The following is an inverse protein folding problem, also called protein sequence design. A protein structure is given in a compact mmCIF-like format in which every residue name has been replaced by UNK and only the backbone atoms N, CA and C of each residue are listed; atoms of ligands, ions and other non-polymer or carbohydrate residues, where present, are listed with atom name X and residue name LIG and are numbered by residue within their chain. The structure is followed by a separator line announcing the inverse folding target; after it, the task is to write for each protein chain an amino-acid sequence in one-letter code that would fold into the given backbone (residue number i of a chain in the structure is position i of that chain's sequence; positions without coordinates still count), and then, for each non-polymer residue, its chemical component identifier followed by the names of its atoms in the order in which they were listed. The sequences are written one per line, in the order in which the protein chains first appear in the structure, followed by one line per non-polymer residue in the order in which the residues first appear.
data_IF_419879164396
#
_entry.id   IF_419879164396
#
_cell.length_a   1.000
_cell.length_b   1.000
_cell.length_c   1.000
_cell.angle_alpha   90.00
_cell.angle_beta   90.00
_cell.angle_gamma   90.00
#
_symmetry.space_group_name_H-M   'P 1'
#
loop_
_entity.id
_entity.type
_entity.pdbx_description
1 polymer ?
#
# COMPACT_ATOMS: atom_id res chain seq x y z
N UNK A 1 2.11 14.28 1.94
CA UNK A 1 1.98 13.47 3.43
C UNK A 1 2.41 11.88 3.10
N UNK A 2 1.64 10.90 2.43
CA UNK A 2 2.40 9.58 2.73
C UNK A 2 3.83 9.06 1.72
N UNK A 3 4.03 9.96 0.88
CA UNK A 3 5.11 9.99 0.49
C UNK A 3 6.55 10.12 1.12
N UNK A 4 6.32 11.23 2.11
CA UNK A 4 7.02 11.62 3.24
C UNK A 4 7.33 10.72 4.29
N UNK A 5 6.59 10.07 4.91
CA UNK A 5 5.98 8.62 5.90
C UNK A 5 6.86 7.05 5.15
N UNK A 6 7.12 7.45 4.13
CA UNK A 6 7.43 5.89 2.81
C UNK A 6 9.29 6.57 2.95
N UNK A 7 9.28 7.97 2.54
CA UNK A 7 10.77 8.02 2.84
C UNK A 7 11.49 8.15 4.00
N UNK A 8 10.81 8.57 5.31
CA UNK A 8 11.03 8.82 6.72
C UNK A 8 11.22 6.53 6.80
N UNK A 9 10.37 5.79 6.63
CA UNK A 9 11.10 4.35 6.63
C UNK A 9 12.34 4.16 6.25
N UNK A 10 12.14 4.11 4.77
CA UNK A 10 13.04 3.71 3.88
C UNK A 10 14.20 4.21 4.10
N UNK A 11 14.59 5.17 4.45
CA UNK A 11 15.93 5.61 5.34
C UNK A 11 16.46 4.99 6.42
N UNK A 12 15.55 4.72 6.91
CA UNK A 12 15.95 4.16 8.67
C UNK A 12 15.52 2.81 8.33
N UNK A 13 15.32 2.11 7.62
CA UNK A 13 14.41 0.46 7.53
C UNK A 13 16.00 -0.27 7.69
N UNK A 14 16.72 0.14 6.38
CA UNK A 14 17.97 -0.41 5.84
C UNK A 14 19.29 -0.52 7.33
N UNK A 15 19.32 0.39 8.22
CA UNK A 15 20.26 0.92 9.28
C UNK A 15 19.32 -0.39 10.72
N UNK A 16 18.13 -0.73 10.85
CA UNK A 16 17.44 -1.19 11.66
C UNK A 16 17.72 -2.28 11.29
N UNK A 17 17.35 -2.77 9.99
CA UNK A 17 17.54 -4.49 9.75
C UNK A 17 19.18 -4.74 9.44
N UNK A 18 20.07 -3.93 8.85
CA UNK A 18 21.47 -4.16 8.91
C UNK A 18 22.00 -5.54 10.02
N UNK A 19 21.47 -5.49 11.42
CA UNK A 19 22.14 -6.46 12.38
C UNK A 19 21.09 -7.36 13.06
N UNK A 20 19.68 -7.35 12.57
CA UNK A 20 18.55 -8.10 12.86
C UNK A 20 17.90 -9.50 12.13
N UNK A 21 18.51 -10.25 13.21
CA UNK A 21 17.36 -11.15 12.33
C UNK A 21 15.84 -11.27 12.39
N UNK A 22 15.48 -12.08 11.21
CA UNK A 22 14.14 -12.26 10.52
C UNK A 22 13.23 -12.15 12.42
N UNK A 23 13.17 -13.13 13.22
CA UNK A 23 12.33 -12.76 14.12
C UNK A 23 12.48 -11.75 15.38
N UNK A 24 13.76 -10.62 14.79
CA UNK A 24 13.85 -9.85 15.99
C UNK A 24 13.05 -8.39 15.20
N UNK A 25 12.65 -8.81 13.67
CA UNK A 25 12.29 -7.85 12.87
C UNK A 25 10.58 -8.02 12.85
N UNK A 26 10.07 -9.31 13.29
CA UNK A 26 8.77 -9.63 13.50
C UNK A 26 8.41 -8.86 15.01
N UNK A 27 9.40 -9.29 16.00
CA UNK A 27 9.21 -8.71 17.25
C UNK A 27 9.04 -6.69 17.27
N UNK A 28 9.88 -6.47 16.44
CA UNK A 28 9.64 -5.26 15.85
C UNK A 28 8.87 -4.53 15.89
N UNK A 29 8.08 -5.57 14.29
CA UNK A 29 6.78 -4.65 13.63
C UNK A 29 5.67 -5.00 14.33
N UNK A 30 5.77 -6.14 15.43
CA UNK A 30 4.64 -6.27 15.91
C UNK A 30 4.62 -4.96 17.27
N UNK A 31 5.69 -4.37 17.90
CA UNK A 31 5.59 -3.21 18.23
C UNK A 31 5.34 -1.92 17.36
N UNK A 32 5.75 -1.87 16.80
CA UNK A 32 5.27 -0.49 15.64
C UNK A 32 3.59 -0.90 15.49
N UNK A 33 2.98 -1.69 14.97
CA UNK A 33 1.70 -2.02 14.95
C UNK A 33 0.92 -1.55 16.49
N UNK A 34 1.91 -1.62 17.55
CA UNK A 34 0.66 -1.76 18.82
C UNK A 34 1.05 -0.61 19.24
N UNK A 35 2.25 0.55 18.89
CA UNK A 35 2.75 1.94 18.78
C UNK A 35 1.53 2.88 18.04
N UNK A 36 1.74 2.21 16.67
CA UNK A 36 0.70 3.09 16.04
C UNK A 36 -0.98 2.84 16.39
N UNK A 37 -0.92 1.54 16.93
CA UNK A 37 -2.49 1.13 17.12
C UNK A 37 -2.58 2.39 18.51
N UNK A 38 -1.68 2.47 19.40
CA UNK A 38 -1.69 3.12 20.77
C UNK A 38 -1.93 4.84 20.19
N UNK A 39 -1.18 5.22 19.84
CA UNK A 39 -1.00 6.43 19.15
C UNK A 39 -2.00 7.18 18.32
N UNK A 40 -2.66 6.69 17.70
CA UNK A 40 -3.85 7.03 16.85
C UNK A 40 -5.22 7.02 17.75
N UNK A 41 -5.07 5.92 18.61
CA UNK A 41 -6.26 6.17 19.24
C UNK A 41 -6.24 7.04 20.31
N UNK A 42 -5.07 6.83 21.47
CA UNK A 42 -4.52 8.02 22.26
C UNK A 42 -5.21 9.61 21.29
N UNK A 43 -4.55 10.18 20.22
CA UNK A 43 -5.06 11.52 19.83
C UNK A 43 -6.54 11.55 19.66
N UNK A 44 -7.03 10.45 19.24
CA UNK A 44 -8.44 10.19 18.94
C UNK A 44 -8.86 10.73 20.05
N UNK A 45 -9.05 9.90 21.39
CA UNK A 45 -9.59 10.34 22.34
C UNK A 45 -9.01 11.49 23.24
N UNK A 46 -7.91 12.02 22.96
CA UNK A 46 -7.43 13.59 23.19
C UNK A 46 -8.16 14.63 22.26
N UNK A 47 -9.20 14.31 21.32
CA UNK A 47 -10.09 15.22 21.00
C UNK A 47 -9.28 15.84 19.50
N UNK A 48 -8.13 15.29 18.91
CA UNK A 48 -6.96 15.95 17.64
C UNK A 48 -8.08 15.65 16.49
N UNK A 49 -7.90 17.07 15.38
CA UNK A 49 -8.91 16.54 14.65
C UNK A 49 -8.50 15.17 13.16
N UNK A 50 -9.63 14.92 12.91
CA UNK A 50 -9.17 13.44 11.94
C UNK A 50 -7.71 13.61 11.04
N UNK A 51 -7.68 14.70 10.49
CA UNK A 51 -6.73 15.16 9.20
C UNK A 51 -5.30 14.78 10.10
N UNK A 52 -5.03 15.10 11.10
CA UNK A 52 -4.09 15.13 12.29
C UNK A 52 -3.57 13.63 12.46
N UNK A 53 -4.60 12.75 12.89
CA UNK A 53 -4.62 12.03 13.32
C UNK A 53 -3.89 10.93 12.09
N UNK A 54 -4.70 10.91 10.98
CA UNK A 54 -4.28 10.53 9.77
C UNK A 54 -3.31 10.68 8.50
N UNK A 55 -2.90 12.47 9.14
CA UNK A 55 -1.23 12.15 9.08
C UNK A 55 0.01 12.37 9.44
N UNK A 56 -0.19 11.66 10.44
CA UNK A 56 0.62 11.09 11.85
C UNK A 56 1.70 10.32 11.33
N UNK A 57 2.94 10.44 11.32
CA UNK A 57 3.33 9.51 10.84
C UNK A 57 3.62 7.99 11.40
N UNK A 58 3.78 7.90 12.66
CA UNK A 58 3.58 7.13 13.90
C UNK A 58 1.96 6.37 13.82
N UNK A 59 1.09 7.12 13.17
CA UNK A 59 -0.46 6.39 13.45
C UNK A 59 0.05 5.63 12.40
N UNK A 60 0.92 5.43 11.52
CA UNK A 60 0.43 5.30 10.07
C UNK A 60 2.07 4.25 9.45
N UNK A 61 2.89 3.89 10.26
CA UNK A 61 3.70 3.40 10.55
C UNK A 61 3.65 1.45 10.33
N UNK A 62 2.27 1.07 11.03
CA UNK A 62 1.71 -0.47 11.06
C UNK A 62 1.71 -0.34 9.54
N UNK A 63 0.91 -0.23 8.30
CA UNK A 63 1.12 -0.55 6.97
C UNK A 63 2.61 -0.91 6.70
N UNK A 64 3.85 -0.09 6.80
CA UNK A 64 4.74 -0.53 6.22
C UNK A 64 5.47 -1.54 7.30
N UNK A 65 5.31 -1.86 8.53
CA UNK A 65 5.58 -2.73 9.49
C UNK A 65 4.71 -4.04 9.07
N UNK A 66 4.31 -4.13 8.82
CA UNK A 66 3.48 -5.41 8.38
C UNK A 66 3.67 -5.78 6.84
N UNK A 67 4.17 -5.14 6.37
CA UNK A 67 5.14 -5.40 4.61
C UNK A 67 6.29 -6.04 4.89
N UNK A 68 7.05 -5.28 5.69
CA UNK A 68 8.28 -5.59 6.40
C UNK A 68 8.10 -6.94 7.57
N UNK A 69 7.07 -7.19 8.23
CA UNK A 69 6.59 -8.44 8.73
C UNK A 69 6.85 -9.71 7.83
N UNK A 70 5.84 -9.28 6.69
CA UNK A 70 5.44 -10.43 5.69
C UNK A 70 7.04 -11.02 5.41
N UNK A 71 7.93 -10.08 4.95
CA UNK A 71 9.44 -10.42 4.31
C UNK A 71 9.96 -10.79 5.36
N UNK A 72 10.03 -11.08 6.60
CA UNK A 72 10.70 -11.65 7.65
C UNK A 72 9.96 -13.25 7.84
N UNK A 73 8.60 -13.32 7.89
CA UNK A 73 7.75 -14.46 7.82
C UNK A 73 8.40 -15.26 6.74
N UNK A 74 8.41 -14.71 5.51
CA UNK A 74 9.11 -15.79 4.06
C UNK A 74 10.62 -15.85 4.17
N UNK A 75 11.48 -15.24 5.09
CA UNK A 75 12.09 -15.27 5.55
C UNK A 75 12.77 -17.02 6.91
N UNK A 76 12.08 -17.10 7.35
CA UNK A 76 11.38 -18.45 8.14
C UNK A 76 10.88 -19.74 7.67
N UNK A 77 11.81 -20.85 7.33
CA UNK A 77 11.76 -21.99 6.75
C UNK A 77 10.40 -22.50 7.47
N UNK A 78 9.99 -22.80 8.52
CA UNK A 78 9.10 -23.28 9.48
C UNK A 78 7.68 -22.05 8.92
N UNK A 79 7.91 -20.95 8.98
CA UNK A 79 6.41 -20.20 8.27
C UNK A 79 6.64 -20.06 7.05
N UNK A 80 7.57 -19.93 6.39
CA UNK A 80 7.70 -20.11 4.58
C UNK A 80 6.78 -20.96 4.59
N UNK A 81 7.20 -22.26 4.60
CA UNK A 81 6.29 -23.73 4.17
C UNK A 81 4.96 -23.72 4.95
N UNK A 82 4.43 -22.88 5.77
CA UNK A 82 3.31 -22.87 6.54
C UNK A 82 2.45 -22.28 5.76
N UNK A 83 2.70 -20.46 5.21
CA UNK A 83 2.11 -19.86 4.13
C UNK A 83 1.79 -20.29 3.15
N UNK A 84 3.16 -21.16 2.33
CA UNK A 84 2.96 -21.63 1.04
C UNK A 84 1.86 -23.04 1.13
N UNK A 85 1.86 -23.40 1.70
CA UNK A 85 -0.03 -24.80 2.44
C UNK A 85 -0.69 -23.92 2.33
N UNK A 86 -0.68 -22.86 2.59
CA UNK A 86 -2.05 -21.77 3.10
C UNK A 86 -2.37 -20.77 2.07
N UNK A 87 -1.21 -21.16 0.94
CA UNK A 87 -1.55 -19.89 0.18
C UNK A 87 -2.49 -19.69 -0.90
N UNK A 88 -3.32 -20.61 -1.02
CA UNK A 88 -4.91 -20.36 -1.70
C UNK A 88 -6.12 -19.61 -0.80
N UNK A 89 -5.81 -19.49 0.79
CA UNK A 89 -6.82 -19.10 1.49
C UNK A 89 -6.71 -18.10 1.71
N UNK A 90 -4.90 -17.46 1.42
CA UNK A 90 -4.96 -15.94 1.66
C UNK A 90 -5.81 -14.88 1.28
N UNK A 91 -5.82 -15.02 -0.27
CA UNK A 91 -7.13 -14.29 -0.63
C UNK A 91 -8.37 -14.10 -0.35
N UNK A 92 -8.64 -15.06 0.23
CA UNK A 92 -9.91 -15.39 0.85
C UNK A 92 -10.12 -14.63 2.28
N UNK A 93 -9.09 -15.00 3.05
CA UNK A 93 -8.72 -13.88 4.23
C UNK A 93 -8.23 -12.72 4.42
N UNK A 94 -7.91 -11.98 3.17
CA UNK A 94 -7.92 -10.53 2.71
C UNK A 94 -9.29 -10.26 2.44
N UNK A 95 -9.64 -10.50 1.64
CA UNK A 95 -11.57 -10.10 0.80
C UNK A 95 -12.17 -10.61 2.87
N UNK A 96 -11.94 -11.14 3.40
CA UNK A 96 -13.03 -11.49 5.06
C UNK A 96 -12.82 -10.04 6.22
N UNK A 97 -11.12 -10.01 5.61
CA UNK A 97 -10.69 -8.97 6.78
C UNK A 97 -11.10 -7.68 5.75
N UNK A 98 -10.80 -7.30 4.29
CA UNK A 98 -11.46 -6.17 4.11
C UNK A 98 -12.65 -6.02 4.15
N UNK A 99 -13.59 -6.87 3.62
CA UNK A 99 -15.28 -7.36 3.91
C UNK A 99 -15.75 -6.63 5.11
N UNK A 100 -14.79 -7.69 6.54
CA UNK A 100 -15.32 -7.11 7.67
C UNK A 100 -15.14 -5.27 7.93
N UNK A 101 -13.41 -5.05 7.61
CA UNK A 101 -13.66 -3.84 7.94
C UNK A 101 -13.70 -2.72 7.37
N UNK A 102 -14.39 -3.04 6.40
CA UNK A 102 -15.86 -1.97 5.78
C UNK A 102 -16.79 -2.09 6.37
N UNK A 103 -17.62 -2.82 6.72
CA UNK A 103 -18.87 -2.73 7.19
C UNK A 103 -18.50 -2.39 8.63
N UNK A 104 -17.57 -2.52 9.42
CA UNK A 104 -17.40 -1.65 10.75
C UNK A 104 -17.16 -0.50 10.87
N UNK A 105 -16.77 -0.20 9.56
CA UNK A 105 -16.07 1.52 9.26
C UNK A 105 -16.69 2.33 7.99
N UNK A 106 -17.92 1.75 7.78
CA UNK A 106 -19.09 2.31 6.85
C UNK A 106 -18.11 2.45 5.54
N UNK A 107 -17.73 1.71 5.16
CA UNK A 107 -16.80 1.83 3.68
C UNK A 107 -15.61 2.62 4.32
N UNK A 108 -14.68 2.20 5.12
CA UNK A 108 -13.59 3.09 5.33
C UNK A 108 -13.28 4.43 5.34
N UNK A 109 -14.31 5.02 5.72
CA UNK A 109 -14.85 7.11 5.80
C UNK A 109 -13.18 7.54 6.55
N UNK A 110 -12.44 7.96 5.90
CA UNK A 110 -10.95 8.57 6.28
C UNK A 110 -11.60 9.21 7.85
N UNK A 111 -12.50 10.11 8.29
CA UNK A 111 -12.99 10.59 9.39
C UNK A 111 -13.40 9.92 10.46
N UNK A 112 -13.57 8.71 10.33
CA UNK A 112 -14.90 8.05 11.05
C UNK A 112 -13.37 7.33 11.96
N UNK A 113 -14.36 7.12 13.53
CA UNK A 113 -13.31 6.35 14.50
C UNK A 113 -13.17 5.23 14.35
N UNK A 114 -13.60 4.59 13.91
CA UNK A 114 -13.54 3.37 13.45
C UNK A 114 -12.31 2.80 12.67
N UNK A 115 -12.61 3.77 11.29
CA UNK A 115 -11.68 3.74 10.27
C UNK A 115 -10.22 4.31 10.93
N UNK A 116 -9.67 5.57 11.70
CA UNK A 116 -8.96 5.82 12.31
C UNK A 116 -8.32 5.26 13.78
N UNK A 117 -9.10 4.09 14.35
CA UNK A 117 -8.88 3.39 15.28
C UNK A 117 -8.41 1.91 14.47
N UNK A 118 -9.36 0.96 14.20
CA UNK A 118 -8.31 -0.43 13.80
C UNK A 118 -8.49 -0.57 12.29
N UNK A 119 -9.87 0.31 11.68
CA UNK A 119 -9.82 0.41 10.40
C UNK A 119 -8.54 -0.28 9.48
N UNK A 120 -7.38 1.03 9.50
CA UNK A 120 -6.48 1.51 8.66
C UNK A 120 -5.82 -0.23 9.15
N UNK A 121 -5.65 0.08 10.33
CA UNK A 121 -4.95 -1.85 10.56
C UNK A 121 -5.51 -3.16 9.46
N UNK A 122 -6.90 -3.04 9.82
CA UNK A 122 -7.52 -3.79 8.76
C UNK A 122 -7.20 -3.47 7.55
N UNK A 123 -7.30 -3.09 7.17
CA UNK A 123 -6.58 -2.30 5.63
C UNK A 123 -5.40 -3.02 4.94
N UNK A 124 -4.23 -1.95 6.16
CA UNK A 124 -3.15 -2.65 5.97
C UNK A 124 -2.87 -4.33 6.05
N UNK A 125 -3.82 -5.02 7.02
CA UNK A 125 -3.34 -6.98 7.19
C UNK A 125 -3.81 -7.24 5.76
N UNK A 126 -5.18 -6.74 5.47
CA UNK A 126 -5.53 -7.35 4.27
C UNK A 126 -4.61 -7.12 2.77
N UNK A 127 -4.09 -6.10 3.04
CA UNK A 127 -2.86 -5.97 1.50
C UNK A 127 -1.35 -6.89 1.40
N UNK A 128 -1.29 -6.87 3.25
CA UNK A 128 -0.27 -7.62 3.49
C UNK A 128 -0.47 -9.37 2.94
N UNK A 129 -2.07 -9.72 3.40
CA UNK A 129 -2.04 -11.00 3.26
C UNK A 129 -2.18 -11.42 1.55
N UNK A 130 -2.91 -9.97 0.73
CA UNK A 130 -2.47 -10.43 -0.58
C UNK A 130 -1.09 -10.25 -0.95
N UNK A 131 -0.03 -9.85 -0.73
CA UNK A 131 1.08 -9.68 -1.30
C UNK A 131 2.21 -11.25 -0.43
N UNK A 132 1.05 -11.63 0.30
CA UNK A 132 2.14 -13.10 1.11
C UNK A 132 1.26 -14.04 0.06
N UNK A 133 -0.10 -13.89 -0.47
CA UNK A 133 -0.65 -14.48 -1.32
C UNK A 133 0.55 -14.69 -3.07
N UNK A 134 0.96 -13.65 -3.29
CA UNK A 134 1.55 -13.52 -4.63
C UNK A 134 2.92 -13.37 -4.26
N UNK A 135 3.19 -13.17 -2.97
CA UNK A 135 4.92 -14.14 -3.07
C UNK A 135 4.89 -15.49 -2.76
N UNK A 136 3.86 -15.96 -1.84
CA UNK A 136 3.44 -17.71 -2.13
C UNK A 136 3.43 -18.37 -2.94
N UNK A 137 2.53 -17.43 -3.97
CA UNK A 137 2.54 -18.35 -5.51
C UNK A 137 3.24 -18.42 -6.28
N UNK A 138 4.68 -17.33 -5.97
CA UNK A 138 5.56 -17.27 -7.06
C UNK A 138 6.11 -18.61 -7.18
N UNK A 139 6.48 -19.08 -8.70
CA UNK A 139 7.33 -19.92 -9.18
C UNK A 139 6.02 -21.10 -9.10
N UNK A 140 5.03 -21.11 -8.48
CA UNK A 140 3.36 -21.81 -8.74
C UNK A 140 2.74 -22.02 -10.04
N UNK A 141 1.99 -22.64 -10.60
CA UNK A 141 1.06 -22.72 -11.07
C UNK A 141 0.15 -21.43 -11.00
N UNK A 142 -0.23 -20.27 -12.27
CA UNK A 142 -0.86 -19.32 -11.89
C UNK A 142 -2.47 -20.01 -11.44
N UNK A 143 -3.01 -19.19 -10.45
CA UNK A 143 -4.36 -19.55 -9.68
C UNK A 143 -4.88 -18.74 -10.91
N UNK A 144 -6.37 -18.32 -11.08
CA UNK A 144 -7.35 -17.68 -11.80
C UNK A 144 -6.85 -16.24 -11.09
N UNK A 145 -6.78 -16.09 -10.27
CA UNK A 145 -6.66 -14.56 -9.65
C UNK A 145 -5.20 -14.06 -9.72
N UNK A 146 -3.99 -14.96 -10.20
CA UNK A 146 -3.09 -14.26 -10.14
C UNK A 146 -3.24 -13.93 -11.90
N UNK A 147 -4.05 -14.63 -12.60
CA UNK A 147 -4.18 -14.64 -14.35
C UNK A 147 -4.76 -13.17 -14.33
N UNK A 148 -5.78 -12.81 -13.73
CA UNK A 148 -7.04 -11.64 -13.68
C UNK A 148 -5.93 -10.96 -13.23
N UNK A 149 -5.34 -10.62 -12.16
CA UNK A 149 -4.16 -9.56 -11.37
C UNK A 149 -3.09 -9.42 -13.03
N UNK A 150 -2.70 -10.16 -13.69
CA UNK A 150 -2.12 -10.17 -14.59
C UNK A 150 -2.53 -10.05 -15.87
N UNK A 151 -3.69 -9.40 -15.95
CA UNK A 151 -4.07 -9.25 -17.09
C UNK A 151 -3.86 -7.73 -17.85
N UNK A 152 -2.92 -7.54 -18.84
CA UNK A 152 -2.61 -6.55 -19.94
C UNK A 152 -2.93 -5.12 -18.78
N UNK A 153 -4.31 -5.00 -19.55
CA UNK A 153 -4.74 -3.21 -18.22
C UNK A 153 -4.51 -3.45 -17.06
N UNK A 154 -4.30 -4.40 -16.01
CA UNK A 154 -4.00 -4.02 -15.04
C UNK A 154 -2.48 -3.86 -14.59
N UNK A 155 -1.77 -4.93 -15.38
CA UNK A 155 -0.07 -4.67 -15.18
C UNK A 155 -0.14 -3.36 -15.69
N UNK A 156 -0.16 -2.92 -16.92
CA UNK A 156 0.15 -1.44 -17.45
C UNK A 156 -0.52 -0.19 -15.98
N UNK A 157 -1.58 -0.32 -15.32
CA UNK A 157 -1.79 -0.03 -14.24
C UNK A 157 -0.94 0.25 -13.28
N UNK A 158 -0.46 -0.74 -13.22
CA UNK A 158 0.53 -1.30 -11.88
C UNK A 158 1.97 -0.68 -12.18
N UNK A 159 2.06 -0.39 -13.62
CA UNK A 159 3.75 0.42 -13.72
C UNK A 159 3.57 1.28 -13.73
N UNK A 160 2.65 2.09 -13.95
CA UNK A 160 2.36 3.62 -14.10
C UNK A 160 1.92 3.87 -12.32
N UNK A 161 1.57 3.25 -11.41
CA UNK A 161 0.98 3.38 -10.65
C UNK A 161 1.32 4.59 -9.50
N UNK A 162 2.97 5.20 -9.16
CA UNK A 162 3.25 5.75 -8.81
C UNK A 162 3.12 7.45 -9.32
N UNK A 163 3.35 7.26 -10.88
CA UNK A 163 2.96 8.44 -10.93
C UNK A 163 1.64 8.65 -11.19
N UNK A 164 0.39 7.50 -11.49
CA UNK A 164 -0.78 7.94 -10.91
C UNK A 164 -1.36 8.34 -9.81
N UNK A 165 -0.30 8.24 -8.78
CA UNK A 165 -0.60 8.19 -7.40
C UNK A 165 -0.38 10.11 -6.77
N UNK A 166 0.68 10.11 -7.42
CA UNK A 166 1.29 11.60 -7.70
C UNK A 166 0.14 12.50 -8.39
N UNK A 167 -0.42 12.02 -9.96
CA UNK A 167 -1.06 13.02 -10.16
C UNK A 167 -2.36 13.21 -9.98
N UNK A 168 -2.91 12.02 -9.28
CA UNK A 168 -4.44 12.11 -9.17
C UNK A 168 -4.95 13.03 -8.51
N UNK A 169 -4.39 13.11 -7.45
CA UNK A 169 -5.04 14.38 -6.79
C UNK A 169 -4.80 15.71 -7.03
N UNK A 170 -3.51 16.75 -7.77
CA UNK A 170 -3.77 17.82 -8.62
C UNK A 170 -4.78 17.57 -9.76
N UNK A 171 -4.82 16.65 -10.65
CA UNK A 171 -5.84 16.35 -11.53
C UNK A 171 -6.82 16.63 -11.01
N UNK A 172 -7.43 16.23 -10.17
CA UNK A 172 -8.74 15.71 -8.86
C UNK A 172 -8.91 17.25 -8.59
N UNK A 173 -8.41 18.31 -7.99
CA UNK A 173 -8.34 19.62 -7.81
C UNK A 173 -8.66 20.55 -9.18
N UNK A 174 -7.88 20.17 -10.10
CA UNK A 174 -7.78 21.02 -11.35
C UNK A 174 -9.24 20.63 -12.00
N UNK A 175 -9.89 19.61 -12.49
CA UNK A 175 -10.59 19.07 -12.99
C UNK A 175 -12.29 19.02 -12.09
N UNK A 176 -11.89 18.69 -11.12
CA UNK A 176 -12.97 18.79 -9.73
C UNK A 176 -13.79 20.00 -9.67
N UNK A 177 -12.76 21.42 -9.61
CA UNK A 177 -13.37 22.87 -9.06
C UNK A 177 -14.20 23.45 -10.12
N UNK A 178 -13.45 23.10 -11.53
CA UNK A 178 -13.73 24.06 -13.03
C UNK A 178 -14.84 23.52 -13.58
N UNK A 179 -15.08 21.68 -13.70
CA UNK A 179 -16.18 21.09 -14.53
C UNK A 179 -17.03 20.66 -13.81
N UNK A 180 -17.14 20.35 -12.35
CA UNK A 180 -18.09 20.19 -11.26
C UNK A 180 -18.69 21.23 -10.47
N UNK A 181 -18.47 21.91 -10.52
CA UNK A 181 -18.57 23.17 -9.60
C UNK A 181 -19.78 23.54 -10.08
N UNK A 182 -20.54 23.48 -10.89
CA UNK A 182 -21.88 23.26 -11.23
C UNK A 182 -22.71 22.21 -11.21
N UNK A 183 -21.98 20.99 -11.04
CA UNK A 183 -22.81 19.56 -11.43
C UNK A 183 -23.00 19.23 -9.78
N UNK A 184 -22.01 19.53 -8.86
CA UNK A 184 -21.69 19.11 -8.18
C UNK A 184 -23.22 19.47 -6.85
N UNK A 185 -24.04 20.04 -7.30
CA UNK A 185 -25.21 21.01 -6.90
C UNK A 185 -26.15 19.30 -7.29
N UNK A 186 -26.10 18.56 -8.12
CA UNK A 186 -26.84 18.15 -8.50
C UNK A 186 -27.48 16.22 -7.88
N UNK A 187 -26.23 16.05 -7.46
CA UNK A 187 -26.12 14.58 -6.69
C UNK A 187 -26.17 13.51 -7.39
N UNK A 188 -26.20 13.67 -8.28
CA UNK A 188 -26.29 12.53 -10.08
C UNK A 188 -24.82 11.50 -9.33
N UNK A 189 -25.83 9.94 -9.33
CA UNK A 189 -24.74 8.92 -9.29
C UNK A 189 -23.89 8.92 -10.50
N UNK A 190 -24.49 9.04 -11.76
CA UNK A 190 -24.28 9.30 -13.04
C UNK A 190 -22.51 9.73 -12.77
N UNK A 191 -23.18 11.48 -12.66
CA UNK A 191 -21.98 12.36 -13.31
C UNK A 191 -20.89 12.30 -12.37
N UNK A 192 -21.00 11.47 -10.83
CA UNK A 192 -20.03 11.15 -9.99
C UNK A 192 -18.92 10.17 -10.71
N UNK A 193 -19.65 8.97 -11.47
CA UNK A 193 -19.06 7.82 -12.45
C UNK A 193 -18.57 8.57 -13.23
N UNK A 194 -19.05 9.02 -14.29
CA UNK A 194 -18.07 10.41 -16.11
C UNK A 194 -17.36 10.25 -14.81
N UNK A 195 -17.34 11.18 -14.02
CA UNK A 195 -16.40 12.34 -13.17
C UNK A 195 -14.79 11.05 -13.05
N UNK A 196 -15.36 10.54 -11.96
CA UNK A 196 -13.98 9.54 -12.11
C UNK A 196 -13.83 8.73 -12.82
N UNK A 197 -14.21 8.30 -13.86
CA UNK A 197 -13.60 7.42 -15.27
C UNK A 197 -12.97 8.30 -15.85
N UNK A 198 -13.07 9.76 -16.20
CA UNK A 198 -12.25 11.04 -16.59
C UNK A 198 -10.97 11.18 -15.77
N UNK A 199 -10.97 11.64 -14.42
CA UNK A 199 -9.94 11.77 -13.67
C UNK A 199 -8.82 10.72 -14.05
N UNK A 200 -9.77 9.25 -13.62
CA UNK A 200 -8.79 8.00 -13.71
C UNK A 200 -7.84 8.24 -15.22
N UNK A 201 -8.72 8.06 -16.18
CA UNK A 201 -8.41 8.23 -18.12
C UNK A 201 -7.21 9.48 -18.07
N UNK A 202 -7.12 10.67 -17.60
CA UNK A 202 -6.42 11.79 -17.56
C UNK A 202 -5.43 11.58 -16.83
N UNK A 203 -5.52 11.13 -15.33
CA UNK A 203 -4.24 10.52 -14.75
C UNK A 203 -3.49 9.31 -15.05
N UNK A 204 -3.67 8.34 -15.91
CA UNK A 204 -3.25 7.79 -16.63
C UNK A 204 -2.24 7.62 -17.80
N UNK A 205 -3.55 8.77 -18.57
CA UNK A 205 -2.31 8.96 -19.77
C UNK A 205 -1.65 10.29 -19.28
N UNK A 206 -1.60 11.08 -17.88
CA UNK A 206 -0.90 11.85 -17.89
C UNK A 206 0.67 11.11 -17.00
N UNK A 207 0.34 10.16 -16.62
CA UNK A 207 1.22 8.63 -15.63
C UNK A 207 2.15 7.97 -16.97
N UNK A 208 1.46 7.85 -18.10
CA UNK A 208 2.28 6.96 -18.99
C UNK A 208 2.84 7.91 -19.37
N UNK A 209 2.75 9.65 -20.15
CA UNK A 209 3.59 10.51 -20.39
C UNK A 209 5.11 10.76 -19.65
N UNK A 210 4.59 10.52 -18.23
CA UNK A 210 5.46 10.93 -17.62
C UNK A 210 6.40 9.63 -17.52
N UNK A 211 5.91 8.40 -17.39
CA UNK A 211 7.06 7.45 -17.66
C UNK A 211 7.81 7.30 -18.55
N UNK A 212 7.38 7.41 -20.03
CA UNK A 212 8.11 7.32 -21.16
C UNK A 212 8.94 8.26 -21.66
N UNK A 213 8.50 9.65 -21.35
CA UNK A 213 9.55 10.99 -21.28
C UNK A 213 10.20 10.94 -19.75
N UNK A 214 10.12 10.66 -18.82
CA UNK A 214 11.02 11.32 -17.43
C UNK A 214 11.43 9.84 -16.52
N UNK A 215 10.64 9.14 -16.53
CA UNK A 215 10.71 8.58 -15.11
C UNK A 215 11.73 6.97 -16.19
N UNK A 216 11.52 6.47 -17.15
CA UNK A 216 12.07 5.78 -17.42
C UNK A 216 13.66 5.83 -17.34
N UNK A 217 13.51 7.32 -17.81
CA UNK A 217 15.24 7.85 -18.06
C UNK A 217 15.90 7.22 -16.60
N UNK A 218 15.40 7.90 -15.38
CA UNK A 218 15.78 7.72 -13.87
C UNK A 218 16.13 6.62 -13.45
N UNK A 219 14.67 5.69 -13.88
CA UNK A 219 14.87 4.36 -13.87
C UNK A 219 15.98 3.72 -14.61
N UNK A 220 16.52 3.88 -14.92
CA UNK A 220 17.58 2.98 -16.34
C UNK A 220 19.14 3.57 -15.86
N UNK A 221 18.84 4.48 -14.07
CA UNK A 221 20.08 4.99 -13.36
C UNK A 221 20.10 3.94 -12.52
N UNK A 222 19.26 2.82 -12.28
CA UNK A 222 19.27 1.87 -10.98
C UNK A 222 20.64 0.34 -11.57
N UNK A 223 20.85 0.44 -12.53
CA UNK A 223 22.25 -0.26 -13.42
C UNK A 223 23.19 -0.38 -12.62
N UNK A 224 23.77 1.20 -12.06
CA UNK A 224 24.67 2.07 -11.46
C UNK A 224 24.47 1.21 -10.11
N UNK A 225 23.85 1.26 -9.46
CA UNK A 225 23.27 0.95 -7.92
C UNK A 225 23.27 -0.35 -7.16
N UNK A 226 22.93 -1.34 -8.11
CA UNK A 226 22.36 -2.40 -7.59
C UNK A 226 23.37 -3.53 -7.30
N UNK A 227 23.98 -4.31 -6.55
CA UNK A 227 24.69 -5.07 -6.17
C UNK A 227 24.93 -5.78 -7.34
N UNK A 228 25.56 -6.47 -7.76
CA UNK A 228 26.26 -7.23 -8.72
C UNK A 228 26.36 -8.81 -7.73
N UNK A 229 25.31 -9.60 -8.68
CA UNK A 229 25.43 -11.06 -7.95
C UNK A 229 27.37 -11.60 -7.10
N UNK A 230 27.99 -11.11 -8.00
CA UNK A 230 29.53 -11.69 -7.14
C UNK A 230 29.64 -10.68 -5.83
N UNK A 231 29.28 -9.31 -6.27
CA UNK A 231 29.65 -8.57 -4.75
C UNK A 231 28.91 -8.90 -3.63
N UNK A 232 27.45 -9.79 -3.84
CA UNK A 232 27.35 -10.23 -2.68
C UNK A 232 27.27 -11.37 -2.09
N UNK A 233 27.78 -12.35 -3.03
CA UNK A 233 28.95 -13.68 -2.58
C UNK A 233 30.36 -13.53 -1.88
N UNK A 234 30.85 -11.97 -2.19
CA UNK A 234 31.83 -11.94 -1.18
C UNK A 234 31.80 -11.14 0.21
N UNK A 235 30.40 -10.54 0.28
CA UNK A 235 29.99 -10.20 1.28
C UNK A 235 29.03 -10.79 2.45
N UNK A 236 29.08 -12.22 2.56
CA UNK A 236 28.40 -13.40 3.11
C UNK A 236 29.81 -14.29 3.47
#
# INVERSE_FOLDING_TARGET
WSLAVEEQFYLLWPLVLHRMRPQRVLRLCGGICVAALASRTAMRVAGYPPEYVYEFTICRMDALALGAAAAALVRLPSWKARLQRGSRYLPWAALVVWAGGALVTHDYQRSGWQTQTFGMSALAVAFTLLLLAAVCAYGARPTWLSRALCMAPLRSAGKYSYAMYVFHFPITKLLGTRLLGPAATAHSATLAVLYAAAVTVVTYLCAGLSYHLYEQRFLRLKRYFVPTPARLAEAI
#
